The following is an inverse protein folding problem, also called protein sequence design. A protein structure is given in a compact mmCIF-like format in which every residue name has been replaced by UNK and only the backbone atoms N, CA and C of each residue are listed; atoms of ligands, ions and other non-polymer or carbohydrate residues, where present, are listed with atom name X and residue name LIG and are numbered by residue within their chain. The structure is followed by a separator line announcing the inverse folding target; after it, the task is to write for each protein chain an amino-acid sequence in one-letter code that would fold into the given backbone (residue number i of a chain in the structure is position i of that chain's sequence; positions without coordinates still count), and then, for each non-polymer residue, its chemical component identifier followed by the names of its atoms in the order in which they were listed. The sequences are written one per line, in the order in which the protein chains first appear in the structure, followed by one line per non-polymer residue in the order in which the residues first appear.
data_IF_468363111966
#
_entry.id   IF_468363111966
#
_cell.length_a   1.000
_cell.length_b   1.000
_cell.length_c   1.000
_cell.angle_alpha   90.00
_cell.angle_beta   90.00
_cell.angle_gamma   90.00
#
_symmetry.space_group_name_H-M   'P 1'
#
loop_
_entity.id
_entity.type
_entity.pdbx_description
1 polymer ?
#
# COMPACT_ATOMS: atom_id res chain seq x y z
N UNK A 1 23.95 6.73 9.12
CA UNK A 1 23.76 7.52 8.93
C UNK A 1 22.13 7.85 9.43
N UNK A 2 21.96 8.61 10.15
CA UNK A 2 20.62 9.37 11.06
C UNK A 2 19.83 10.08 9.92
N UNK A 3 18.57 9.16 9.91
CA UNK A 3 17.23 10.10 9.07
C UNK A 3 16.87 10.85 9.71
N UNK A 4 16.90 12.24 9.29
CA UNK A 4 16.23 13.22 10.21
C UNK A 4 14.89 12.96 10.09
N UNK A 5 13.86 12.97 11.22
CA UNK A 5 12.76 12.39 11.80
C UNK A 5 11.84 14.09 11.35
N UNK A 6 12.88 15.02 11.25
CA UNK A 6 12.01 16.28 10.89
C UNK A 6 11.05 17.02 9.68
N UNK A 7 10.87 16.39 8.95
CA UNK A 7 10.26 16.87 7.68
C UNK A 7 8.79 16.24 7.79
N UNK A 8 8.60 15.37 8.29
CA UNK A 8 7.51 14.78 8.33
C UNK A 8 6.40 15.04 9.35
N UNK A 9 6.60 16.51 10.18
CA UNK A 9 5.32 16.67 10.93
C UNK A 9 4.87 17.85 10.48
N UNK A 10 4.28 18.47 9.26
CA UNK A 10 3.40 19.96 9.29
C UNK A 10 3.06 20.06 7.95
N UNK A 11 1.88 19.35 7.90
CA UNK A 11 0.59 20.13 7.35
C UNK A 11 -0.31 18.79 7.32
N UNK A 12 -1.77 18.53 7.90
CA UNK A 12 -2.81 18.17 7.35
C UNK A 12 -4.14 19.03 6.93
N UNK A 13 -4.00 19.41 6.01
CA UNK A 13 -5.47 20.31 5.23
C UNK A 13 -5.42 19.67 4.25
N UNK A 14 -7.15 19.45 4.45
CA UNK A 14 -8.16 19.07 4.03
C UNK A 14 -8.71 17.21 4.35
N UNK A 15 -9.35 17.00 4.67
CA UNK A 15 -10.06 16.14 5.29
C UNK A 15 -9.90 15.03 6.01
N UNK A 16 -10.42 15.83 7.76
CA UNK A 16 -10.25 15.37 9.09
C UNK A 16 -11.00 14.57 9.29
N UNK A 17 -10.32 13.09 8.90
CA UNK A 17 -10.92 12.17 9.95
C UNK A 17 -9.57 11.60 10.63
N UNK A 18 -10.35 11.39 11.97
CA UNK A 18 -9.71 10.67 12.97
C UNK A 18 -8.49 9.72 12.44
N UNK A 19 -7.99 9.53 11.87
CA UNK A 19 -7.26 8.38 11.89
C UNK A 19 -5.98 8.28 12.47
N UNK A 20 -5.73 9.39 13.60
CA UNK A 20 -4.46 9.39 14.62
C UNK A 20 -5.04 8.75 15.68
N UNK A 21 -6.24 8.19 16.24
CA UNK A 21 -6.94 8.13 17.59
C UNK A 21 -7.01 6.35 17.62
N UNK A 22 -6.69 5.63 16.69
CA UNK A 22 -6.44 4.01 17.06
C UNK A 22 -5.11 3.72 16.73
N UNK A 23 -4.27 3.61 17.66
CA UNK A 23 -2.80 2.59 17.19
C UNK A 23 -2.79 1.35 17.30
N UNK A 24 -4.08 0.74 16.90
CA UNK A 24 -4.13 -0.66 16.69
C UNK A 24 -4.54 -0.52 14.75
N UNK A 25 -4.90 0.39 14.22
CA UNK A 25 -4.62 -0.09 12.14
C UNK A 25 -3.55 0.66 12.23
N UNK A 26 -3.17 -0.53 11.60
CA UNK A 26 -2.00 -0.60 10.20
C UNK A 26 -2.04 0.11 9.13
N UNK A 27 -2.96 0.04 8.30
CA UNK A 27 -3.44 0.26 6.91
C UNK A 27 -4.95 0.09 7.17
N UNK A 28 -5.84 1.55 6.80
CA UNK A 28 -6.82 2.31 6.10
C UNK A 28 -7.26 2.58 5.29
N UNK A 29 -7.77 1.72 4.13
CA UNK A 29 -7.98 2.37 3.00
C UNK A 29 -9.80 2.95 3.35
N UNK A 30 -9.87 4.05 2.65
CA UNK A 30 -11.12 5.41 2.69
C UNK A 30 -11.45 5.41 1.51
N UNK A 31 -12.39 5.13 1.29
CA UNK A 31 -13.12 5.14 -0.45
C UNK A 31 -12.55 4.62 -1.41
N UNK A 32 -11.31 3.72 -1.43
CA UNK A 32 -10.43 3.44 -2.82
C UNK A 32 -11.38 2.84 -3.60
N UNK A 33 -10.55 3.70 -4.81
CA UNK A 33 -11.35 2.79 -6.34
C UNK A 33 -10.05 3.14 -7.16
N UNK A 34 -9.71 1.90 -7.81
CA UNK A 34 -8.92 1.42 -8.57
C UNK A 34 -9.62 0.82 -10.21
N UNK A 35 -8.65 1.91 -10.86
CA UNK A 35 -9.51 1.73 -12.66
C UNK A 35 -8.34 1.24 -13.53
N UNK A 36 -7.84 0.66 -14.01
CA UNK A 36 -7.03 0.76 -14.79
C UNK A 36 -7.53 0.56 -16.56
N UNK A 37 -7.12 2.03 -17.09
CA UNK A 37 -7.76 2.94 -18.04
C UNK A 37 -9.24 3.48 -17.84
N UNK A 38 -9.96 2.53 -18.93
CA UNK A 38 -11.39 2.50 -18.69
C UNK A 38 -12.08 1.49 -18.18
N UNK A 39 -11.70 0.28 -17.29
CA UNK A 39 -12.10 -0.49 -16.70
C UNK A 39 -12.12 -0.22 -15.41
N UNK A 40 -12.65 -0.43 -14.63
CA UNK A 40 -12.84 -0.05 -12.64
C UNK A 40 -12.88 -1.60 -12.11
N UNK A 41 -11.77 -1.52 -11.99
CA UNK A 41 -11.05 -2.97 -11.09
C UNK A 41 -11.54 -3.13 -9.28
N UNK A 42 -11.61 -1.84 -9.00
CA UNK A 42 -12.18 -2.11 -7.60
C UNK A 42 -13.07 -0.61 -7.20
N UNK A 43 -13.89 -0.26 -6.81
CA UNK A 43 -14.90 0.69 -6.42
C UNK A 43 -15.21 0.73 -5.23
N UNK A 44 -15.05 1.96 -4.72
CA UNK A 44 -15.78 2.35 -2.90
C UNK A 44 -15.19 1.11 -2.25
N UNK A 45 -14.05 1.02 -2.04
CA UNK A 45 -13.12 0.37 -0.97
C UNK A 45 -13.41 0.71 0.55
N UNK A 46 -13.88 0.24 1.19
CA UNK A 46 -13.38 0.92 3.03
C UNK A 46 -13.28 -0.60 3.80
N UNK A 47 -12.08 -0.46 4.04
CA UNK A 47 -11.27 -1.90 4.83
C UNK A 47 -9.85 -1.28 5.78
N UNK A 48 -9.96 -1.79 7.07
CA UNK A 48 -9.34 -1.68 8.45
C UNK A 48 -8.69 -2.43 8.67
N UNK A 49 -7.13 -2.61 8.38
CA UNK A 49 -6.13 -3.82 8.91
C UNK A 49 -5.68 -3.62 10.22
N UNK A 50 -5.85 -4.23 10.58
CA UNK A 50 -4.87 -4.37 11.78
C UNK A 50 -3.68 -4.45 12.62
N UNK A 51 -2.88 -3.94 13.30
CA UNK A 51 -1.47 -4.36 13.34
C UNK A 51 -1.86 -5.45 14.57
N UNK A 52 -0.48 -6.13 13.87
CA UNK A 52 -0.21 -7.72 14.82
C UNK A 52 -1.62 -8.68 14.47
N UNK A 53 -1.79 -8.71 13.28
CA UNK A 53 -3.06 -9.42 12.86
C UNK A 53 -3.27 -10.05 11.77
N UNK A 54 -3.25 -11.42 10.93
CA UNK A 54 -3.47 -11.83 9.59
C UNK A 54 -5.07 -11.21 9.03
N UNK A 55 -4.97 -10.65 8.36
CA UNK A 55 -6.43 -10.68 7.45
C UNK A 55 -6.35 -10.86 6.26
N UNK A 56 -7.12 -11.36 6.20
CA UNK A 56 -6.93 -12.28 4.89
C UNK A 56 -8.08 -11.27 4.00
N UNK A 57 -8.39 -11.45 2.29
CA UNK A 57 -8.94 -11.17 1.49
C UNK A 57 -9.67 -12.37 0.75
N UNK A 58 -10.90 -12.78 0.65
CA UNK A 58 -11.86 -13.95 0.16
C UNK A 58 -12.47 -13.61 -0.97
N UNK A 59 -12.59 -14.20 -2.31
CA UNK A 59 -13.57 -13.48 -3.07
C UNK A 59 -12.95 -14.71 -4.49
N UNK A 60 -14.34 -14.49 -5.31
CA UNK A 60 -13.71 -15.65 -6.67
C UNK A 60 -12.43 -14.41 -7.38
N UNK A 61 -12.16 -15.24 -8.25
CA UNK A 61 -11.33 -15.23 -9.23
C UNK A 61 -11.24 -13.71 -10.17
N UNK A 62 -10.35 -12.75 -9.98
CA UNK A 62 -10.91 -11.12 -10.71
C UNK A 62 -11.75 -10.59 -9.83
N UNK A 63 -12.14 -11.06 -8.40
CA UNK A 63 -13.01 -9.77 -8.38
C UNK A 63 -11.58 -9.01 -7.79
N UNK A 64 -10.70 -8.16 -7.34
CA UNK A 64 -9.94 -7.00 -7.50
C UNK A 64 -9.06 -7.56 -6.02
N UNK A 65 -9.06 -8.59 -5.56
CA UNK A 65 -8.32 -9.00 -4.49
C UNK A 65 -6.51 -8.38 -4.39
N UNK A 66 -5.83 -8.83 -5.50
CA UNK A 66 -4.46 -8.61 -5.93
C UNK A 66 -4.38 -7.09 -6.13
N UNK A 67 -5.48 -6.64 -6.70
CA UNK A 67 -5.49 -4.89 -7.24
C UNK A 67 -5.52 -4.19 -5.74
N UNK A 68 -6.35 -4.67 -4.82
CA UNK A 68 -5.98 -3.95 -3.52
C UNK A 68 -4.72 -4.23 -2.49
N UNK A 69 -4.46 -5.53 -2.62
CA UNK A 69 -3.19 -5.67 -2.06
C UNK A 69 -1.94 -4.95 -2.86
N UNK A 70 -2.17 -4.41 -3.85
CA UNK A 70 -0.56 -3.64 -4.64
C UNK A 70 -1.05 -2.23 -4.65
N UNK A 71 -2.29 -1.85 -4.08
CA UNK A 71 -2.47 -0.52 -3.44
C UNK A 71 -1.93 -0.12 -2.46
N UNK A 72 -1.92 -0.98 -1.76
CA UNK A 72 -1.58 -1.14 -0.19
C UNK A 72 -0.10 -0.36 0.03
N UNK A 73 1.01 -1.13 -0.80
CA UNK A 73 1.86 -0.89 -1.19
C UNK A 73 2.35 -0.01 -2.65
N UNK A 74 1.94 0.07 -3.25
CA UNK A 74 2.38 1.14 -4.42
C UNK A 74 2.56 0.36 -5.38
N UNK A 75 2.14 -1.25 -5.40
CA UNK A 75 2.91 -1.65 -6.47
C UNK A 75 1.76 -1.41 -7.76
N UNK A 76 0.94 -1.02 -7.74
CA UNK A 76 -0.28 -0.42 -9.03
C UNK A 76 0.31 0.60 -9.39
N UNK A 77 0.91 1.59 -8.93
CA UNK A 77 1.83 2.89 -9.57
C UNK A 77 2.93 2.06 -10.94
N UNK A 78 2.90 0.99 -10.96
CA UNK A 78 4.13 0.73 -12.39
C UNK A 78 3.40 -0.24 -13.35
N UNK A 79 2.46 -0.17 -13.08
CA UNK A 79 1.27 -1.02 -14.24
C UNK A 79 0.64 0.30 -15.09
N UNK A 80 0.76 0.45 -16.44
CA UNK A 80 0.48 2.04 -16.73
C UNK A 80 -1.33 2.00 -17.31
N UNK A 81 -1.13 3.26 -17.22
CA UNK A 81 -2.91 3.45 -17.15
C UNK A 81 -3.58 3.03 -16.01
N UNK A 82 -3.19 2.57 -14.86
CA UNK A 82 -3.62 2.07 -13.62
C UNK A 82 -3.99 3.97 -12.71
N UNK A 83 -5.33 3.83 -12.09
CA UNK A 83 -5.09 5.09 -11.37
C UNK A 83 -6.34 4.97 -10.22
N UNK A 84 -5.65 5.53 -9.12
CA UNK A 84 -6.66 5.39 -8.12
C UNK A 84 -7.02 6.63 -7.06
N UNK A 85 -8.30 6.29 -7.24
CA UNK A 85 -8.55 7.72 -5.76
C UNK A 85 -9.24 6.99 -4.66
N UNK A 86 -9.41 7.70 -3.93
CA UNK A 86 -9.25 7.85 -2.14
C UNK A 86 -8.50 8.38 -1.68
N UNK A 87 -7.98 7.46 -0.47
CA UNK A 87 -6.57 7.52 0.38
C UNK A 87 -6.24 6.09 0.70
N UNK A 88 -5.22 5.55 1.12
CA UNK A 88 -4.59 4.62 1.31
C UNK A 88 -3.80 4.94 2.78
N UNK A 89 -4.17 4.71 3.78
CA UNK A 89 -3.53 5.20 5.27
C UNK A 89 -2.63 3.88 5.79
N UNK A 90 -1.18 4.15 6.04
CA UNK A 90 -0.48 3.56 6.31
C UNK A 90 -0.04 3.97 7.99
N UNK A 91 -0.25 3.35 9.17
CA UNK A 91 0.50 4.44 10.22
C UNK A 91 0.41 5.73 10.40
N UNK A 92 -1.12 6.17 9.72
CA UNK A 92 -1.31 7.71 9.61
C UNK A 92 -1.34 8.35 8.90
N UNK A 93 -0.30 8.16 7.71
CA UNK A 93 -0.04 8.59 6.73
C UNK A 93 -0.28 8.41 5.45
N UNK A 94 -1.11 9.17 4.10
CA UNK A 94 -1.21 8.67 3.39
C UNK A 94 -0.13 8.74 2.09
N UNK A 95 0.05 7.41 2.07
CA UNK A 95 1.03 6.84 1.53
C UNK A 95 1.23 7.59 -0.04
N UNK A 96 -0.11 7.70 -0.64
CA UNK A 96 -0.55 8.38 -1.99
C UNK A 96 -0.30 10.50 -1.84
N UNK A 97 0.33 10.93 -1.00
CA UNK A 97 0.14 11.99 -0.89
C UNK A 97 1.34 11.97 -2.10
N UNK A 98 1.79 13.53 -2.63
CA UNK A 98 2.93 14.02 -3.47
C UNK A 98 4.18 14.04 -3.16
N UNK A 99 4.10 13.98 -1.64
CA UNK A 99 5.42 14.41 -1.15
C UNK A 99 5.81 13.02 -0.49
N UNK A 100 5.04 11.63 -0.75
CA UNK A 100 5.64 10.75 -0.04
C UNK A 100 6.63 9.56 -1.37
N UNK A 101 7.43 9.18 -1.35
CA UNK A 101 8.03 8.74 -1.92
C UNK A 101 7.57 6.86 -2.07
N UNK A 102 7.27 6.47 -3.54
CA UNK A 102 6.72 5.04 -3.40
C UNK A 102 8.07 4.01 -3.01
N UNK A 103 9.06 4.40 -3.32
CA UNK A 103 10.16 3.33 -2.71
C UNK A 103 10.18 3.53 -1.11
N UNK A 104 10.53 4.35 -0.55
CA UNK A 104 10.33 4.08 0.66
C UNK A 104 8.80 3.48 1.16
N UNK A 105 7.69 3.81 0.89
CA UNK A 105 7.11 2.67 0.98
C UNK A 105 7.02 0.98 0.37
N UNK A 106 7.64 0.75 -0.45
CA UNK A 106 7.65 -0.32 -1.14
C UNK A 106 8.71 -1.20 0.04
N UNK A 107 9.92 -0.44 0.52
CA UNK A 107 10.80 -0.89 1.52
C UNK A 107 9.74 -1.09 3.48
N UNK A 108 8.85 -0.62 3.19
CA UNK A 108 8.21 -0.74 4.48
C UNK A 108 7.12 -1.83 4.87
N UNK A 109 6.44 -1.93 3.21
CA UNK A 109 5.52 -2.53 3.16
C UNK A 109 5.94 -3.83 1.90
N UNK A 110 6.63 -4.41 2.26
CA UNK A 110 6.59 -5.94 1.68
C UNK A 110 5.90 -6.59 0.60
N UNK A 111 5.99 -7.08 -0.43
CA UNK A 111 4.86 -8.12 -1.01
C UNK A 111 5.77 -9.48 -1.36
N UNK A 112 5.14 -10.74 -0.92
CA UNK A 112 5.53 -12.06 -1.62
C UNK A 112 4.53 -12.22 -2.96
N UNK A 113 4.67 -12.49 -3.98
CA UNK A 113 4.63 -12.72 -5.36
C UNK A 113 3.94 -14.31 -5.06
N UNK A 114 2.89 -14.61 -6.18
CA UNK A 114 2.50 -16.17 -6.18
C UNK A 114 3.81 -16.99 -7.02
N UNK A 115 4.54 -16.00 -7.87
CA UNK A 115 4.96 -16.59 -8.82
C UNK A 115 6.60 -16.43 -8.07
N UNK A 116 7.72 -17.34 -7.80
CA UNK A 116 9.04 -17.05 -7.87
C UNK A 116 9.33 -16.23 -8.67
N UNK A 117 10.59 -15.36 -8.01
CA UNK A 117 11.09 -14.46 -9.21
C UNK A 117 12.36 -14.21 -8.87
N UNK A 118 13.22 -15.32 -8.60
CA UNK A 118 14.90 -15.45 -8.20
C UNK A 118 15.71 -13.88 -8.97
N UNK A 119 16.63 -13.77 -8.14
CA UNK A 119 17.38 -12.98 -9.22
C UNK A 119 18.50 -14.60 -9.82
N UNK A 120 19.08 -13.98 -10.77
CA UNK A 120 20.06 -14.89 -11.65
C UNK A 120 21.60 -15.16 -10.69
N UNK A 121 21.40 -15.12 -9.46
CA UNK A 121 22.30 -15.63 -8.06
C UNK A 121 22.23 -17.24 -7.65
N UNK A 122 23.11 -17.31 -6.91
CA UNK A 122 23.05 -18.68 -6.11
C UNK A 122 22.17 -18.65 -5.22
N UNK A 123 21.75 -19.33 -4.76
CA UNK A 123 20.28 -19.47 -3.19
C UNK A 123 20.86 -19.12 -2.50
N UNK A 124 22.26 -18.94 -2.09
CA UNK A 124 22.69 -18.37 -1.15
C UNK A 124 22.25 -17.03 -0.95
N UNK A 125 22.96 -16.28 -2.29
CA UNK A 125 22.57 -14.81 -2.62
C UNK A 125 21.28 -13.87 -2.65
N UNK A 126 20.35 -15.48 -3.05
CA UNK A 126 18.86 -14.34 -3.26
C UNK A 126 18.43 -14.57 -1.51
N UNK A 127 18.55 -15.19 -0.61
CA UNK A 127 18.09 -15.56 0.35
C UNK A 127 19.00 -14.37 1.50
N UNK A 128 20.41 -13.94 0.91
CA UNK A 128 21.10 -13.11 1.32
C UNK A 128 20.62 -11.85 1.21
N UNK A 129 19.97 -11.35 0.33
CA UNK A 129 19.74 -10.26 -0.13
C UNK A 129 18.26 -10.10 0.44
N UNK A 130 18.89 -8.73 1.24
CA UNK A 130 18.42 -7.95 2.02
C UNK A 130 19.45 -7.16 3.28
#
# INVERSE_FOLDING_TARGET
MKISNNKMMNKPEKGNKNYLKDNSISVSLDNVSIKYDNSVAVKNVFCDIKKNQVTSFIGPSGCGKSTVLRAINRMNDLIEGCKLSGSVIFEGIDIYAEDIDPVEVRRRIGMVFQQPNPFPKTIYENIAFG
#
